data_IF_478492182441
#
_entry.id   IF_478492182441
#
_cell.length_a   1.000
_cell.length_b   1.000
_cell.length_c   1.000
_cell.angle_alpha   90.00
_cell.angle_beta   90.00
_cell.angle_gamma   90.00
#
_symmetry.space_group_name_H-M   'P 1'
#
loop_
_entity.id
_entity.type
_entity.pdbx_description
1 polymer ?
#
# COMPACT_ATOMS: atom_id res chain seq x y z
N UNK A 1 -4.58 -7.73 -19.09
CA UNK A 1 -2.88 -7.84 -18.70
C UNK A 1 -2.37 -6.60 -18.33
N UNK A 2 -1.80 -6.01 -17.50
CA UNK A 2 -0.68 -5.08 -16.85
C UNK A 2 0.34 -5.20 -16.80
N UNK A 3 0.95 -5.98 -16.47
CA UNK A 3 2.56 -6.77 -15.81
C UNK A 3 3.48 -5.74 -16.72
N UNK A 4 3.43 -5.17 -17.56
CA UNK A 4 4.23 -4.50 -18.26
C UNK A 4 4.68 -3.01 -17.50
N UNK A 5 3.08 -2.94 -16.73
CA UNK A 5 3.09 -1.58 -16.07
C UNK A 5 2.91 -1.92 -14.84
N UNK A 6 2.55 -2.62 -14.37
CA UNK A 6 2.51 -2.71 -12.60
C UNK A 6 3.56 -3.81 -12.05
N UNK A 7 4.49 -4.44 -12.92
CA UNK A 7 5.70 -5.61 -12.30
C UNK A 7 7.09 -4.69 -12.71
N UNK A 8 7.15 -3.81 -13.27
CA UNK A 8 8.34 -2.64 -13.72
C UNK A 8 8.64 -2.44 -12.14
N UNK A 9 7.52 -1.75 -11.52
CA UNK A 9 8.12 -0.92 -10.37
C UNK A 9 8.40 -2.02 -8.83
N UNK A 10 8.24 -3.34 -9.06
CA UNK A 10 8.24 -4.75 -8.06
C UNK A 10 9.19 -5.40 -8.52
N UNK A 11 9.59 -5.28 -9.54
CA UNK A 11 10.55 -6.59 -9.93
C UNK A 11 11.87 -5.90 -10.59
N UNK A 12 13.06 -6.09 -10.61
CA UNK A 12 14.41 -5.41 -11.50
C UNK A 12 13.99 -5.88 -13.09
N UNK A 13 13.97 -4.92 -13.31
CA UNK A 13 13.95 -5.25 -15.49
C UNK A 13 14.25 -6.28 -16.20
N UNK A 14 15.42 -6.61 -15.19
CA UNK A 14 16.46 -7.87 -15.91
C UNK A 14 15.70 -9.12 -15.22
N UNK A 15 15.42 -9.38 -14.84
CA UNK A 15 14.43 -10.69 -13.58
C UNK A 15 13.43 -11.16 -14.26
N UNK A 16 12.31 -9.47 -14.70
CA UNK A 16 11.09 -9.66 -15.23
C UNK A 16 11.52 -9.79 -16.58
N UNK A 17 12.23 -9.79 -17.44
CA UNK A 17 12.92 -9.78 -18.80
C UNK A 17 12.86 -11.27 -18.98
N UNK A 18 13.52 -11.86 -17.59
CA UNK A 18 13.86 -13.47 -18.16
C UNK A 18 12.64 -14.23 -17.60
N UNK A 19 11.78 -13.69 -16.81
CA UNK A 19 10.36 -14.37 -16.48
C UNK A 19 9.59 -14.45 -17.96
N UNK A 20 9.37 -13.29 -17.94
CA UNK A 20 8.89 -12.86 -19.25
C UNK A 20 9.22 -13.91 -20.48
N UNK A 21 10.57 -13.54 -21.10
CA UNK A 21 10.92 -14.69 -22.10
C UNK A 21 10.84 -16.07 -22.07
N UNK A 22 11.64 -16.68 -20.90
CA UNK A 22 11.01 -17.91 -20.83
C UNK A 22 9.85 -18.65 -20.18
N UNK A 23 9.07 -17.66 -19.36
CA UNK A 23 8.08 -18.49 -18.85
C UNK A 23 8.03 -19.36 -17.84
N UNK A 24 9.33 -19.11 -17.31
CA UNK A 24 9.65 -20.38 -15.87
C UNK A 24 8.80 -20.20 -14.95
N UNK A 25 8.42 -20.87 -14.26
CA UNK A 25 7.77 -20.73 -12.88
C UNK A 25 8.11 -21.16 -11.70
N UNK A 26 7.95 -19.78 -10.73
CA UNK A 26 8.46 -19.29 -9.95
C UNK A 26 7.97 -20.33 -8.71
N UNK A 27 8.23 -20.56 -7.46
CA UNK A 27 8.00 -20.92 -6.15
C UNK A 27 7.27 -20.07 -5.22
N UNK A 28 6.51 -19.80 -4.60
CA UNK A 28 5.68 -18.91 -3.54
C UNK A 28 6.95 -18.24 -2.89
N UNK A 29 7.71 -18.83 -2.36
CA UNK A 29 8.95 -18.20 -1.71
C UNK A 29 9.99 -17.44 -2.67
N UNK A 30 10.18 -17.89 -3.71
CA UNK A 30 10.62 -17.27 -4.87
C UNK A 30 10.18 -15.31 -5.51
N UNK A 31 8.80 -15.89 -5.34
CA UNK A 31 7.90 -14.83 -5.59
C UNK A 31 8.22 -13.73 -4.75
N UNK A 32 8.57 -14.17 -3.66
CA UNK A 32 8.84 -12.64 -2.73
C UNK A 32 9.84 -12.75 -2.64
N UNK A 33 10.90 -13.39 -2.80
CA UNK A 33 12.57 -12.43 -2.71
C UNK A 33 11.95 -12.32 -3.99
N UNK A 34 11.72 -12.23 -5.02
CA UNK A 34 11.79 -11.20 -6.34
C UNK A 34 10.77 -10.05 -6.07
N UNK A 35 10.18 -9.78 -4.81
CA UNK A 35 9.12 -9.13 -4.98
C UNK A 35 7.57 -8.74 -5.76
N UNK A 36 7.15 -9.89 -6.86
CA UNK A 36 5.95 -10.82 -7.28
C UNK A 36 5.05 -10.76 -6.16
N UNK A 37 5.26 -11.11 -4.70
CA UNK A 37 4.64 -11.00 -3.71
C UNK A 37 5.30 -10.56 -2.20
N UNK A 38 4.53 -10.60 -1.30
CA UNK A 38 4.61 -9.56 -0.24
C UNK A 38 5.38 -10.79 0.83
N UNK A 39 4.56 -11.55 1.01
CA UNK A 39 4.43 -12.60 2.09
C UNK A 39 4.28 -14.11 1.83
N UNK A 40 5.56 -15.03 2.27
CA UNK A 40 5.00 -16.68 2.57
C UNK A 40 4.42 -16.93 3.78
N UNK A 41 3.20 -17.85 3.49
CA UNK A 41 2.43 -17.95 4.63
C UNK A 41 1.82 -19.67 4.53
N UNK A 42 1.51 -20.64 5.30
CA UNK A 42 1.08 -21.74 5.41
C UNK A 42 -0.45 -21.90 5.18
N UNK A 43 -0.56 -20.81 5.76
CA UNK A 43 -2.50 -19.76 6.14
C UNK A 43 -2.47 -18.75 5.04
N UNK A 44 -2.12 -18.74 3.87
CA UNK A 44 -2.20 -17.58 3.06
C UNK A 44 -3.42 -16.53 3.61
N UNK A 45 -4.66 -17.21 3.60
CA UNK A 45 -6.09 -16.65 3.39
C UNK A 45 -6.21 -15.92 5.30
N UNK A 46 -5.41 -16.98 6.22
CA UNK A 46 -5.89 -16.60 7.74
C UNK A 46 -5.43 -14.89 7.98
N UNK A 47 -3.43 -15.15 7.04
CA UNK A 47 -2.83 -14.31 7.10
C UNK A 47 -3.27 -12.98 6.74
N UNK A 48 -3.59 -13.33 5.57
CA UNK A 48 -4.61 -11.66 4.49
C UNK A 48 -5.49 -11.44 5.42
N UNK A 49 -6.38 -12.34 5.90
CA UNK A 49 -7.63 -11.72 6.49
C UNK A 49 -7.30 -10.82 8.34
N UNK A 50 -5.91 -11.14 8.57
CA UNK A 50 -5.52 -10.94 9.85
C UNK A 50 -4.95 -9.01 9.40
N UNK A 51 -3.88 -9.07 8.47
CA UNK A 51 -3.70 -7.91 7.88
C UNK A 51 -4.73 -6.67 7.23
N UNK A 52 -5.66 -7.62 6.96
CA UNK A 52 -6.67 -6.37 6.51
C UNK A 52 -7.52 -6.07 7.27
N UNK A 53 -7.52 -7.05 8.77
CA UNK A 53 -8.51 -6.31 9.82
C UNK A 53 -7.16 -5.18 10.46
N UNK A 54 -5.79 -5.48 10.15
CA UNK A 54 -5.47 -4.09 10.86
C UNK A 54 -5.18 -3.16 9.77
N UNK A 55 -5.28 -3.03 8.53
CA UNK A 55 -5.30 -2.03 7.81
C UNK A 55 -7.00 -1.61 8.13
N UNK A 56 -8.07 -1.89 8.14
CA UNK A 56 -9.62 -1.83 8.85
C UNK A 56 -9.15 -1.04 9.90
N UNK A 57 -8.27 -1.61 10.76
CA UNK A 57 -8.35 -0.44 12.22
C UNK A 57 -7.75 0.82 11.45
N UNK A 58 -7.44 1.11 11.05
CA UNK A 58 -6.60 2.86 10.95
C UNK A 58 -7.49 3.64 9.99
N UNK A 59 -7.55 4.77 9.82
CA UNK A 59 -8.47 5.80 9.58
C UNK A 59 -8.41 5.18 8.54
N UNK A 60 -9.75 5.63 7.40
CA UNK A 60 -9.90 5.07 6.22
C UNK A 60 -9.43 6.46 5.12
N UNK A 61 -9.81 7.65 5.62
CA UNK A 61 -8.95 8.47 4.83
C UNK A 61 -7.93 8.15 4.31
N UNK A 62 -6.72 8.38 5.59
CA UNK A 62 -5.40 8.20 6.10
C UNK A 62 -4.93 7.00 4.80
N UNK A 63 -5.59 5.49 4.67
CA UNK A 63 -5.25 4.67 4.17
C UNK A 63 -5.67 5.25 2.41
N UNK A 64 -6.65 5.77 1.93
CA UNK A 64 -7.04 6.24 0.88
C UNK A 64 -6.08 7.14 0.39
N UNK A 65 -5.93 8.01 1.05
CA UNK A 65 -4.95 9.38 0.90
C UNK A 65 -3.39 8.60 0.31
N UNK A 66 -2.47 7.96 1.60
CA UNK A 66 -1.34 6.88 1.02
C UNK A 66 -1.51 6.41 -0.20
N UNK A 67 -2.75 5.57 -0.50
CA UNK A 67 -2.85 5.26 -1.75
C UNK A 67 -2.45 5.55 -2.90
N UNK A 68 -3.43 6.83 -2.87
CA UNK A 68 -3.38 7.79 -3.91
C UNK A 68 -1.73 8.36 -3.98
N UNK A 69 -1.42 8.45 -3.38
CA UNK A 69 0.01 9.00 -2.84
C UNK A 69 0.97 8.59 -3.96
N UNK A 70 1.09 7.09 -3.62
CA UNK A 70 2.17 5.95 -3.49
C UNK A 70 2.05 5.70 -5.51
N UNK A 71 0.55 5.41 -5.72
CA UNK A 71 0.51 4.73 -6.77
C UNK A 71 0.23 6.40 -8.11
N UNK A 72 0.18 7.27 -7.41
CA UNK A 72 0.72 8.57 -8.25
C UNK A 72 1.92 8.91 -8.08
N UNK A 73 2.63 8.97 -6.85
CA UNK A 73 4.46 9.69 -6.84
C UNK A 73 4.88 8.72 -8.01
N UNK A 74 5.11 6.92 -8.07
CA UNK A 74 5.80 6.53 -8.92
C UNK A 74 5.64 7.08 -10.12
N UNK A 75 4.48 7.81 -10.70
CA UNK A 75 4.79 7.72 -11.97
C UNK A 75 4.84 9.69 -12.67
N UNK A 76 5.80 10.49 -11.66
CA UNK A 76 5.82 11.89 -11.58
C UNK A 76 7.08 11.81 -11.25
N UNK A 77 7.50 12.89 -11.21
CA UNK A 77 8.94 14.13 -10.94
C UNK A 77 8.89 14.08 -9.62
N UNK A 78 10.14 14.28 -8.92
CA UNK A 78 9.81 14.55 -7.65
C UNK A 78 9.50 15.84 -7.31
N UNK A 79 9.42 17.12 -7.67
CA UNK A 79 8.25 18.39 -7.37
C UNK A 79 6.65 17.66 -7.44
N UNK A 80 6.51 17.47 -8.91
CA UNK A 80 4.94 16.97 -8.49
C UNK A 80 4.44 15.83 -7.41
N UNK A 81 5.29 14.74 -7.18
CA UNK A 81 4.98 14.24 -6.49
C UNK A 81 4.99 14.81 -4.38
N UNK A 82 5.99 16.09 -4.65
CA UNK A 82 5.88 16.67 -3.12
C UNK A 82 4.79 17.09 -3.17
N UNK A 83 3.95 18.18 -4.31
CA UNK A 83 3.05 18.57 -4.16
C UNK A 83 1.44 17.81 -4.06
N UNK A 84 1.79 16.39 -4.63
CA UNK A 84 0.84 15.51 -4.27
C UNK A 84 0.55 15.45 -2.68
N UNK A 85 1.92 15.06 -2.64
CA UNK A 85 1.60 14.41 -1.12
C UNK A 85 1.47 15.81 -0.06
N UNK A 86 1.44 17.15 -0.51
CA UNK A 86 1.43 18.22 0.68
C UNK A 86 -0.20 18.39 0.59
N UNK A 87 -0.62 18.43 -1.19
CA UNK A 87 -2.08 18.47 -1.02
C UNK A 87 -2.74 17.37 -0.31
N UNK A 88 -2.66 16.09 -0.52
CA UNK A 88 -3.29 15.02 0.58
C UNK A 88 -2.93 15.16 1.56
N UNK A 89 -2.04 15.45 1.98
CA UNK A 89 -1.64 15.70 3.68
C UNK A 89 -2.71 16.78 4.09
N UNK A 90 -2.59 18.29 3.46
CA UNK A 90 -3.47 19.25 4.33
C UNK A 90 -4.98 18.51 4.02
N UNK A 91 -5.20 18.03 3.33
CA UNK A 91 -6.81 17.75 3.35
C UNK A 91 -7.09 16.53 4.83
N UNK A 92 -6.27 15.81 4.99
CA UNK A 92 -6.10 14.74 5.99
C UNK A 92 -6.13 15.63 7.65
N UNK A 93 -5.07 16.42 7.64
CA UNK A 93 -4.82 17.41 8.73
C UNK A 93 -6.14 18.25 9.40
N UNK A 94 -6.29 18.41 10.77
CA UNK A 94 -7.48 18.11 11.15
C UNK A 94 -8.79 18.01 10.77
N UNK A 95 -8.85 17.38 9.80
CA UNK A 95 -9.98 15.93 9.61
C UNK A 95 -10.63 15.64 11.18
N UNK A 96 -11.68 15.08 11.21
CA UNK A 96 -12.38 14.44 12.45
C UNK A 96 -11.40 13.24 12.61
N UNK A 97 -11.55 12.55 11.53
CA UNK A 97 -10.47 11.02 11.44
C UNK A 97 -9.38 11.36 12.03
N UNK A 98 -8.43 12.61 11.38
CA UNK A 98 -7.21 12.80 12.20
C UNK A 98 -6.85 12.85 13.42
N UNK A 99 -7.92 14.17 13.82
CA UNK A 99 -8.51 14.18 15.33
C UNK A 99 -8.10 13.14 16.31
N UNK A 100 -9.50 12.24 15.55
CA UNK A 100 -9.44 10.96 16.65
C UNK A 100 -8.31 9.93 16.58
N UNK A 101 -7.66 10.39 15.42
CA UNK A 101 -6.34 9.04 15.94
C UNK A 101 -5.46 9.65 16.45
N UNK A 102 -5.40 11.01 16.78
CA UNK A 102 -4.26 11.90 17.50
C UNK A 102 -4.48 11.52 19.02
N UNK A 103 -5.86 12.08 19.55
CA UNK A 103 -6.81 11.45 20.60
C UNK A 103 -6.94 10.31 21.09
N UNK A 104 -7.11 9.05 20.35
CA UNK A 104 -7.58 8.31 20.45
C UNK A 104 -5.99 7.13 21.16
N UNK A 105 -4.82 8.05 20.53
CA UNK A 105 -3.79 7.10 20.78
C UNK A 105 -3.03 7.95 22.28
N UNK A 106 -3.49 9.56 22.25
CA UNK A 106 -3.07 9.31 23.47
C UNK A 106 -3.70 8.69 24.91
N UNK A 107 -4.80 8.94 24.58
CA UNK A 107 -5.79 8.20 25.87
C UNK A 107 -5.84 6.69 25.66
N UNK A 108 -5.03 6.18 24.89
CA UNK A 108 -4.78 4.36 24.14
C UNK A 108 -5.93 3.67 24.71
N UNK A 109 -6.99 4.21 23.68
CA UNK A 109 -7.83 3.23 23.40
C UNK A 109 -8.06 3.35 21.98
N UNK A 110 -8.88 2.27 22.12
CA UNK A 110 -9.43 1.74 20.09
C UNK A 110 -9.56 3.16 19.52
N UNK A 111 -9.38 3.44 18.27
CA UNK A 111 -10.21 4.85 17.65
C UNK A 111 -11.67 4.44 16.73
N UNK A 112 -12.66 5.27 16.82
CA UNK A 112 -13.64 5.72 15.92
C UNK A 112 -13.50 6.38 15.38
N UNK A 113 -13.25 6.17 13.57
CA UNK A 113 -13.54 6.21 12.81
C UNK A 113 -14.67 6.33 12.20
N UNK A 114 -14.95 7.34 11.29
CA UNK A 114 -16.22 7.60 10.58
C UNK A 114 -15.68 6.79 8.82
N UNK A 115 -16.20 5.84 8.06
CA UNK A 115 -16.12 5.63 6.98
C UNK A 115 -16.72 7.05 5.90
N UNK A 116 -16.01 6.94 5.35
CA UNK A 116 -15.92 7.98 3.98
C UNK A 116 -17.65 8.17 3.35
N UNK A 117 -18.26 8.93 2.78
CA UNK A 117 -19.14 8.44 1.58
C UNK A 117 -19.05 7.71 0.17
#
# INVERSE_FOLDING_TARGET
MSGTQTLRHLVRLDVLKELTYTGRIVTGTEAVELGLATHVSDKPYDSAMELAREIASKSPHAVRSVKKLLNGSVLVGLEAGLKLEETLQRDLIGSPNQVEAVLSNMEKRAPRFRDPE
#
